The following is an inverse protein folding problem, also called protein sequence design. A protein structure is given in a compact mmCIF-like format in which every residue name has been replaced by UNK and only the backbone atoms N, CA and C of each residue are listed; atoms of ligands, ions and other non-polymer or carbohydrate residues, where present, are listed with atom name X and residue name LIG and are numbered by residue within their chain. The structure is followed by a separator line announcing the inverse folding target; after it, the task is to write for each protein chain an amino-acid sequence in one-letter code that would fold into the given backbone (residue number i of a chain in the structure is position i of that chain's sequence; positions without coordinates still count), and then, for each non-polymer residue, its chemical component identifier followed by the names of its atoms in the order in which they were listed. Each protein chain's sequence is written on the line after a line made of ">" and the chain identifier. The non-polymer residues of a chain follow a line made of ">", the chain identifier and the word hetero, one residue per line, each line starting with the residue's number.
data_IF_853112188886
#
_entry.id   IF_853112188886
#
_cell.length_a   1.000
_cell.length_b   1.000
_cell.length_c   1.000
_cell.angle_alpha   90.00
_cell.angle_beta   90.00
_cell.angle_gamma   90.00
#
_symmetry.space_group_name_H-M   'P 1'
#
loop_
_entity.id
_entity.type
_entity.pdbx_description
1 polymer ?
#
# COMPACT_ATOMS: atom_id res chain seq x y z
N UNK A 1 14.68 30.09 22.77
CA UNK A 1 14.19 28.78 22.60
C UNK A 1 12.50 29.20 22.21
N UNK A 2 11.86 29.04 20.69
CA UNK A 2 10.21 29.52 20.30
C UNK A 2 10.37 27.99 19.84
N UNK A 3 8.87 27.76 20.83
CA UNK A 3 7.66 27.01 20.03
C UNK A 3 7.63 26.89 18.80
N UNK A 4 7.88 26.23 17.78
CA UNK A 4 7.88 26.28 16.34
C UNK A 4 6.23 25.55 15.89
N UNK A 5 4.93 26.45 15.89
CA UNK A 5 3.86 25.65 15.92
C UNK A 5 3.82 24.16 15.01
N UNK A 6 3.54 23.36 15.77
CA UNK A 6 2.82 22.24 15.19
C UNK A 6 1.14 22.78 14.55
N UNK A 7 0.47 23.73 14.80
CA UNK A 7 -0.72 23.76 14.07
C UNK A 7 -0.52 24.60 12.50
N UNK A 8 0.35 24.99 12.13
CA UNK A 8 0.79 25.99 10.73
C UNK A 8 1.04 24.29 9.96
N UNK A 9 1.80 23.13 10.17
CA UNK A 9 2.12 22.02 9.62
C UNK A 9 0.66 21.31 9.53
N UNK A 10 0.13 21.05 10.02
CA UNK A 10 -1.59 20.50 10.05
C UNK A 10 -2.09 21.80 9.22
N UNK A 11 -2.15 22.50 9.07
CA UNK A 11 -2.84 24.04 7.93
C UNK A 11 -2.77 23.18 6.67
N UNK A 12 -1.17 22.56 6.44
CA UNK A 12 -1.39 22.53 4.47
C UNK A 12 -1.48 21.65 3.97
N UNK A 13 -2.09 20.26 5.07
CA UNK A 13 -2.51 18.90 4.82
C UNK A 13 -4.55 19.54 5.32
N UNK A 14 -4.53 20.14 6.12
CA UNK A 14 -6.00 20.43 6.80
C UNK A 14 -6.62 21.74 5.78
N UNK A 15 -6.08 22.20 5.16
CA UNK A 15 -6.53 23.48 4.42
C UNK A 15 -7.59 23.28 3.27
N UNK A 16 -7.67 21.68 2.81
CA UNK A 16 -8.29 21.49 1.81
C UNK A 16 -9.46 20.45 1.75
N UNK A 17 -10.02 20.22 2.97
CA UNK A 17 -11.33 19.75 3.50
C UNK A 17 -12.82 20.59 3.78
N UNK A 18 -13.19 21.81 3.25
CA UNK A 18 -13.98 22.41 2.84
C UNK A 18 -14.90 22.29 2.39
N UNK A 19 -16.33 22.09 3.10
CA UNK A 19 -17.68 21.63 2.24
C UNK A 19 -17.51 20.59 1.04
N UNK A 20 -18.57 20.01 1.53
CA UNK A 20 -19.55 19.28 0.81
C UNK A 20 -20.50 18.33 1.08
N UNK A 21 -21.32 18.56 1.99
CA UNK A 21 -22.88 18.13 2.57
C UNK A 21 -22.90 17.11 1.18
N UNK A 22 -22.51 15.82 1.04
CA UNK A 22 -22.80 15.00 -0.21
C UNK A 22 -23.86 14.01 0.46
N UNK A 23 -24.44 13.91 -0.19
CA UNK A 23 -25.57 12.69 -0.19
C UNK A 23 -24.86 11.04 0.12
N UNK A 24 -25.26 10.04 0.67
CA UNK A 24 -24.30 8.98 0.34
C UNK A 24 -24.20 8.26 -0.38
N UNK A 25 -23.47 8.48 -1.82
CA UNK A 25 -23.36 7.64 -3.18
C UNK A 25 -23.36 6.21 -3.18
N UNK A 26 -24.24 5.43 -3.21
CA UNK A 26 -24.51 4.11 -3.27
C UNK A 26 -23.21 3.68 -4.29
N UNK A 27 -22.38 2.77 -3.35
CA UNK A 27 -20.65 2.35 -3.67
C UNK A 27 -21.74 0.90 -5.02
N UNK A 28 -21.17 0.95 -5.66
CA UNK A 28 -21.69 -0.52 -6.40
C UNK A 28 -20.64 -1.50 -5.38
N UNK A 29 -21.42 -2.57 -5.33
CA UNK A 29 -20.62 -4.07 -5.09
C UNK A 29 -19.82 -4.42 -6.28
N UNK A 30 -18.51 -5.41 -5.73
CA UNK A 30 -17.71 -5.63 -6.46
C UNK A 30 -18.21 -6.67 -7.65
N UNK A 31 -19.42 -6.95 -7.75
CA UNK A 31 -20.09 -7.81 -8.89
C UNK A 31 -20.60 -6.80 -9.37
N UNK A 32 -21.10 -6.06 -8.80
CA UNK A 32 -21.74 -5.08 -9.47
C UNK A 32 -20.84 -3.92 -10.66
N UNK A 33 -19.73 -3.76 -10.25
CA UNK A 33 -18.40 -3.20 -11.43
C UNK A 33 -18.35 -3.96 -12.00
N UNK A 34 -17.98 -5.40 -11.65
CA UNK A 34 -17.79 -6.08 -13.02
C UNK A 34 -18.49 -6.11 -13.90
N UNK A 35 -19.77 -6.61 -13.55
CA UNK A 35 -20.95 -6.48 -14.41
C UNK A 35 -21.01 -5.17 -15.26
N UNK A 36 -20.96 -3.78 -14.96
CA UNK A 36 -20.70 -2.73 -15.82
C UNK A 36 -19.21 -2.70 -16.17
N UNK A 37 -17.91 -3.17 -15.99
CA UNK A 37 -16.81 -3.49 -16.67
C UNK A 37 -17.32 -4.57 -18.16
N UNK A 38 -18.11 -5.44 -18.24
CA UNK A 38 -18.56 -6.33 -19.01
C UNK A 38 -19.26 -5.63 -19.84
N UNK A 39 -20.25 -4.98 -19.24
CA UNK A 39 -21.23 -4.31 -20.03
C UNK A 39 -20.94 -2.87 -21.44
N UNK A 40 -19.67 -2.24 -20.75
CA UNK A 40 -18.73 -1.81 -21.30
C UNK A 40 -17.75 -1.90 -22.66
N UNK A 41 -17.33 -3.21 -22.28
CA UNK A 41 -16.50 -3.96 -23.13
C UNK A 41 -16.87 -4.24 -24.24
N UNK A 42 -18.86 -4.68 -24.13
CA UNK A 42 -19.85 -4.90 -24.96
C UNK A 42 -20.33 -4.27 -26.32
N UNK A 43 -20.21 -2.96 -25.37
CA UNK A 43 -20.65 -1.56 -26.18
C UNK A 43 -19.45 -1.01 -26.76
N UNK A 44 -18.06 -0.97 -26.64
CA UNK A 44 -16.73 -0.69 -27.24
C UNK A 44 -16.27 -1.32 -28.40
N UNK A 45 -16.56 -2.82 -27.89
CA UNK A 45 -16.21 -3.56 -29.61
C UNK A 45 -17.33 -3.82 -30.36
N UNK A 46 -18.44 -2.85 -30.23
CA UNK A 46 -19.78 -2.53 -30.98
C UNK A 46 -19.53 -1.41 -31.98
N UNK A 47 -19.29 -0.74 -31.73
CA UNK A 47 -18.24 0.77 -32.28
C UNK A 47 -16.95 0.45 -33.08
N UNK A 48 -16.04 -0.23 -32.24
CA UNK A 48 -15.01 -0.64 -33.22
C UNK A 48 -15.19 -1.07 -35.16
N UNK A 49 -16.42 -1.50 -34.56
CA UNK A 49 -16.72 -2.90 -35.86
C UNK A 49 -17.17 -2.21 -37.30
N UNK A 50 -17.49 -0.25 -36.78
CA UNK A 50 -17.98 0.00 -37.80
C UNK A 50 -17.58 1.33 -38.37
N UNK A 51 -15.90 1.35 -38.30
CA UNK A 51 -14.98 2.58 -38.81
C UNK A 51 -13.80 2.03 -39.72
N UNK A 52 -14.38 1.49 -41.17
CA UNK A 52 -12.79 1.14 -41.75
C UNK A 52 -12.56 2.63 -42.25
N UNK A 53 -10.98 2.28 -41.79
CA UNK A 53 -10.41 3.53 -42.99
C UNK A 53 -10.18 3.60 -43.96
N UNK A 54 -10.43 4.88 -44.57
CA UNK A 54 -10.18 5.29 -46.24
C UNK A 54 -8.86 5.89 -46.19
N UNK A 55 -7.83 4.81 -46.91
CA UNK A 55 -6.38 5.40 -47.61
C UNK A 55 -7.05 6.54 -48.27
N UNK A 56 -6.66 8.13 -47.97
CA UNK A 56 -5.86 8.53 -49.03
C UNK A 56 -5.24 10.20 -48.57
N UNK A 57 -3.98 10.40 -48.38
CA UNK A 57 -3.44 11.48 -48.35
C UNK A 57 -1.74 11.39 -48.57
N UNK A 58 -1.86 11.66 -50.14
CA UNK A 58 -0.01 11.96 -50.83
C UNK A 58 0.68 13.33 -49.88
N UNK A 59 1.82 13.28 -49.44
CA UNK A 59 2.75 13.60 -48.62
C UNK A 59 3.49 13.94 -49.59
N UNK A 60 4.46 14.88 -49.93
CA UNK A 60 5.47 15.51 -50.74
C UNK A 60 7.43 14.99 -50.29
N UNK A 61 7.97 14.20 -51.47
CA UNK A 61 9.35 13.64 -50.47
C UNK A 61 9.75 15.23 -50.53
N UNK A 62 10.55 15.64 -49.45
CA UNK A 62 11.49 16.45 -48.79
C UNK A 62 12.89 15.57 -49.05
N UNK A 63 13.96 16.24 -50.10
CA UNK A 63 15.53 15.78 -50.07
C UNK A 63 15.75 15.68 -48.48
N UNK A 64 16.46 15.15 -48.28
CA UNK A 64 17.36 15.38 -46.95
C UNK A 64 18.87 14.98 -47.33
N UNK A 65 19.32 16.16 -46.65
CA UNK A 65 20.80 16.20 -46.54
C UNK A 65 21.72 15.27 -45.76
N UNK A 66 22.23 14.58 -45.59
CA UNK A 66 22.70 13.68 -44.68
C UNK A 66 23.89 14.46 -43.91
N UNK A 67 24.04 15.08 -43.06
CA UNK A 67 24.80 15.25 -41.56
C UNK A 67 24.81 14.20 -40.75
N UNK A 68 26.08 13.66 -40.68
CA UNK A 68 26.78 12.31 -39.91
C UNK A 68 26.35 12.74 -38.56
N UNK A 69 26.02 11.33 -37.48
CA UNK A 69 25.41 11.42 -36.23
C UNK A 69 26.60 11.11 -35.77
N UNK A 70 26.89 12.22 -34.49
CA UNK A 70 27.87 12.27 -33.40
C UNK A 70 27.28 10.65 -32.61
N UNK A 71 28.67 10.54 -32.43
CA UNK A 71 28.71 9.23 -31.87
C UNK A 71 28.09 8.62 -30.39
N UNK A 72 27.56 7.94 -30.07
CA UNK A 72 26.78 7.82 -28.85
C UNK A 72 28.01 8.16 -27.63
N UNK A 73 27.53 8.71 -27.08
CA UNK A 73 28.77 8.83 -25.52
C UNK A 73 28.00 7.42 -25.02
N UNK A 74 29.37 6.94 -24.15
CA UNK A 74 28.87 5.76 -23.39
C UNK A 74 28.18 5.74 -22.46
N UNK A 75 27.11 4.86 -22.06
CA UNK A 75 26.17 4.91 -21.19
C UNK A 75 26.70 5.07 -19.80
N UNK A 76 26.31 5.50 -19.21
CA UNK A 76 26.97 5.86 -17.65
C UNK A 76 26.69 4.32 -16.66
N UNK A 77 27.91 3.68 -16.55
CA UNK A 77 28.17 2.48 -15.78
C UNK A 77 26.59 2.86 -14.69
N UNK A 78 26.05 1.47 -14.38
CA UNK A 78 24.89 1.94 -13.28
C UNK A 78 25.43 1.78 -11.90
N UNK A 79 25.66 3.18 -11.33
CA UNK A 79 25.65 3.04 -10.10
C UNK A 79 25.68 2.02 -9.37
N UNK A 80 26.48 1.68 -8.26
CA UNK A 80 25.83 0.07 -7.48
C UNK A 80 24.92 0.80 -6.50
N UNK A 81 24.07 -0.47 -6.87
CA UNK A 81 22.62 -0.15 -6.30
C UNK A 81 22.94 -0.05 -4.71
N UNK A 82 22.38 1.15 -4.30
CA UNK A 82 22.67 1.17 -3.02
C UNK A 82 21.24 0.53 -2.26
N UNK A 83 21.67 -0.13 -1.30
CA UNK A 83 20.36 -0.98 -0.93
C UNK A 83 19.30 -0.31 -0.13
N UNK A 84 18.91 0.84 -0.90
CA UNK A 84 17.87 1.97 -0.72
C UNK A 84 16.85 1.76 -1.18
N UNK A 85 15.86 1.81 -0.48
CA UNK A 85 14.48 1.69 -1.14
C UNK A 85 13.77 2.70 -2.34
N UNK A 86 14.75 4.14 -2.22
CA UNK A 86 14.23 5.02 -3.16
C UNK A 86 14.79 4.38 -4.26
N UNK A 87 15.95 4.30 -4.28
CA UNK A 87 17.08 3.74 -5.79
C UNK A 87 16.06 2.45 -6.24
N UNK A 88 15.33 1.75 -5.63
CA UNK A 88 14.47 0.31 -5.68
C UNK A 88 12.70 0.94 -6.68
N UNK A 89 12.86 2.32 -6.04
CA UNK A 89 11.89 2.86 -6.70
C UNK A 89 11.73 2.96 -7.59
N UNK A 90 12.76 3.72 -7.95
CA UNK A 90 13.48 4.77 -9.48
C UNK A 90 13.28 3.69 -10.26
N UNK A 91 14.11 2.60 -10.20
CA UNK A 91 14.78 1.51 -10.97
C UNK A 91 13.37 0.56 -12.03
N UNK A 92 12.35 0.30 -10.53
CA UNK A 92 11.24 -0.17 -10.94
C UNK A 92 10.38 0.51 -11.26
N UNK A 93 10.18 1.99 -11.24
CA UNK A 93 9.08 2.84 -12.19
C UNK A 93 8.46 1.93 -13.34
N UNK A 94 7.30 2.25 -13.54
CA UNK A 94 6.60 1.80 -14.88
C UNK A 94 5.18 3.12 -14.88
N UNK A 95 4.97 3.61 -14.28
CA UNK A 95 4.03 4.78 -14.48
C UNK A 95 4.71 5.79 -15.54
N UNK A 96 3.77 6.01 -16.87
CA UNK A 96 4.03 6.48 -17.90
C UNK A 96 3.45 8.11 -17.52
N UNK A 97 4.51 9.10 -17.75
CA UNK A 97 3.45 10.71 -17.77
C UNK A 97 4.29 11.35 -18.51
N UNK A 98 4.05 13.00 -18.39
CA UNK A 98 4.96 14.38 -19.10
C UNK A 98 5.22 14.84 -17.78
N UNK A 99 6.20 14.96 -17.29
CA UNK A 99 6.94 15.31 -16.27
C UNK A 99 6.75 17.35 -16.33
N UNK A 100 7.38 17.46 -17.70
CA UNK A 100 6.40 18.94 -18.06
C UNK A 100 4.75 19.56 -18.03
N UNK A 101 4.15 18.67 -17.69
CA UNK A 101 2.77 18.98 -17.72
C UNK A 101 2.56 20.36 -16.78
N UNK A 102 2.03 20.99 -17.56
CA UNK A 102 1.73 22.40 -16.47
C UNK A 102 1.25 22.49 -14.99
N UNK A 103 0.39 21.70 -14.99
CA UNK A 103 -0.03 21.09 -13.52
C UNK A 103 0.73 20.33 -12.64
N UNK A 104 1.24 19.46 -13.23
CA UNK A 104 2.61 18.78 -12.35
C UNK A 104 3.95 19.79 -11.99
N UNK A 105 3.93 20.36 -12.78
CA UNK A 105 5.16 21.62 -12.30
C UNK A 105 4.61 22.38 -11.41
N UNK A 106 3.04 23.36 -11.51
CA UNK A 106 2.98 23.73 -10.27
C UNK A 106 2.79 23.13 -8.75
N UNK A 107 2.58 21.87 -9.25
CA UNK A 107 2.50 20.96 -7.61
C UNK A 107 4.36 20.88 -7.17
N UNK A 108 5.15 20.53 -8.15
CA UNK A 108 5.80 20.45 -7.60
C UNK A 108 6.54 21.67 -7.13
N UNK A 109 6.56 23.17 -7.57
CA UNK A 109 7.34 24.11 -7.62
C UNK A 109 6.51 24.32 -5.55
N UNK A 110 5.46 23.74 -5.78
CA UNK A 110 4.70 23.86 -4.58
C UNK A 110 5.69 22.95 -3.10
N UNK A 111 5.49 21.46 -3.46
CA UNK A 111 6.97 20.59 -2.89
C UNK A 111 8.26 21.45 -2.49
N UNK A 112 8.64 22.29 -3.60
CA UNK A 112 9.73 22.56 -3.49
C UNK A 112 9.82 24.19 -2.73
N UNK A 113 9.01 24.77 -2.62
CA UNK A 113 9.02 25.99 -1.56
C UNK A 113 9.10 25.46 0.19
N UNK A 114 8.86 24.02 0.22
CA UNK A 114 8.95 23.49 1.90
C UNK A 114 10.11 22.36 1.48
N UNK A 115 10.89 22.14 1.07
CA UNK A 115 12.09 20.77 1.00
C UNK A 115 11.92 20.09 2.24
N UNK A 116 11.64 20.28 3.65
CA UNK A 116 11.77 20.10 4.64
C UNK A 116 10.92 19.30 4.98
N UNK A 117 10.05 19.69 4.72
CA UNK A 117 8.22 18.43 4.13
C UNK A 117 8.31 17.08 4.28
N UNK A 118 9.06 17.46 2.65
CA UNK A 118 9.79 15.97 1.90
C UNK A 118 10.80 15.08 2.97
N UNK A 119 11.70 16.14 3.36
CA UNK A 119 12.33 14.86 4.31
C UNK A 119 11.69 14.27 5.89
N UNK A 120 10.81 15.28 6.37
CA UNK A 120 9.58 14.57 7.43
C UNK A 120 8.98 13.46 6.93
N UNK A 121 8.45 13.39 5.95
CA UNK A 121 7.50 12.87 5.71
C UNK A 121 8.38 11.18 5.08
N UNK A 122 9.39 11.65 4.00
CA UNK A 122 10.63 10.43 3.93
C UNK A 122 10.50 9.76 5.42
N UNK A 123 11.42 10.45 6.27
CA UNK A 123 11.53 9.67 8.04
C UNK A 123 10.24 9.17 8.43
N UNK A 124 9.30 9.97 8.25
CA UNK A 124 7.35 8.72 8.38
C UNK A 124 7.56 7.69 7.51
N UNK A 125 7.75 7.56 6.20
CA UNK A 125 7.88 6.37 5.75
C UNK A 125 8.68 4.99 6.08
N UNK A 126 9.47 5.88 6.56
CA UNK A 126 10.73 4.27 6.86
C UNK A 126 9.76 3.42 7.63
N UNK A 127 9.11 3.01 8.54
CA UNK A 127 8.53 1.74 9.33
C UNK A 127 7.52 1.10 8.49
N UNK A 128 7.10 1.54 7.20
CA UNK A 128 6.46 1.41 6.18
C UNK A 128 6.26 1.01 5.09
N UNK A 129 7.61 1.65 4.04
CA UNK A 129 7.90 1.24 3.22
C UNK A 129 7.76 0.58 2.19
N UNK A 130 8.93 -0.46 3.11
CA UNK A 130 9.14 -1.87 2.79
C UNK A 130 8.38 -2.59 2.56
N UNK A 131 7.11 -2.62 3.55
CA UNK A 131 6.36 -3.59 3.50
C UNK A 131 5.00 -3.04 2.24
N UNK A 132 4.81 -1.88 2.39
CA UNK A 132 4.08 -1.38 1.14
C UNK A 132 4.82 -2.16 -0.31
N UNK A 133 5.90 -1.64 -0.48
CA UNK A 133 6.68 -2.08 -1.39
C UNK A 133 6.31 -3.34 -2.39
N UNK A 134 6.73 -4.38 -0.73
CA UNK A 134 6.86 -5.80 -0.98
C UNK A 134 5.50 -6.49 -1.59
N UNK A 135 4.03 -5.38 -0.97
CA UNK A 135 2.70 -5.93 -1.26
C UNK A 135 2.12 -5.32 -2.57
N UNK A 136 2.46 -4.22 -2.97
CA UNK A 136 2.84 -3.82 -4.45
C UNK A 136 3.25 -4.92 -5.48
N UNK A 137 4.25 -5.02 -5.20
CA UNK A 137 5.22 -6.38 -5.93
C UNK A 137 4.65 -7.38 -6.04
N UNK A 138 4.15 -8.28 -5.00
CA UNK A 138 3.35 -9.53 -4.87
C UNK A 138 2.39 -9.79 -5.52
N UNK A 139 1.58 -8.58 -5.98
CA UNK A 139 0.11 -8.36 -6.60
C UNK A 139 0.54 -7.49 -8.41
N UNK A 140 1.93 -7.63 -8.78
CA UNK A 140 1.97 -7.06 -9.82
C UNK A 140 1.68 -5.52 -10.40
N UNK A 141 1.62 -4.96 -9.04
CA UNK A 141 1.28 -3.36 -9.50
C UNK A 141 2.38 -2.36 -9.39
N UNK A 142 2.30 -1.16 -10.24
CA UNK A 142 3.48 -0.10 -9.61
C UNK A 142 3.96 0.16 -8.40
N UNK A 143 4.98 -0.08 -7.69
CA UNK A 143 5.67 0.26 -6.93
C UNK A 143 5.69 1.84 -6.94
N UNK A 144 5.18 3.00 -7.62
CA UNK A 144 4.80 4.12 -7.02
C UNK A 144 3.93 4.50 -6.36
N UNK A 145 2.83 3.45 -6.41
CA UNK A 145 1.82 3.45 -5.98
C UNK A 145 1.99 3.66 -4.38
N UNK A 146 2.82 2.96 -3.46
CA UNK A 146 3.65 3.58 -1.97
C UNK A 146 4.26 4.30 -1.93
N UNK A 147 3.93 5.77 -2.96
CA UNK A 147 3.62 7.08 -2.59
C UNK A 147 2.47 7.54 -2.25
N UNK A 148 1.36 7.33 -2.42
CA UNK A 148 0.03 7.41 -2.08
C UNK A 148 -0.16 7.79 -0.40
N UNK A 149 -0.31 6.84 0.59
CA UNK A 149 0.34 7.58 1.51
C UNK A 149 1.07 8.63 2.15
N UNK A 150 2.21 9.06 1.35
CA UNK A 150 2.52 10.04 1.31
C UNK A 150 1.60 11.68 1.01
N UNK A 151 0.59 11.32 -0.27
CA UNK A 151 -0.18 12.41 -0.47
C UNK A 151 -1.45 12.39 0.28
N UNK A 152 -1.79 10.75 0.95
CA UNK A 152 -2.98 11.06 1.62
C UNK A 152 -2.79 11.20 2.93
N UNK A 153 -2.19 10.75 3.90
CA UNK A 153 -1.75 11.24 5.19
C UNK A 153 -0.01 11.78 5.90
N UNK A 154 0.73 12.00 4.35
CA UNK A 154 2.01 11.98 4.95
C UNK A 154 2.80 11.04 5.77
N UNK A 155 2.22 9.85 5.25
CA UNK A 155 2.48 8.44 5.94
C UNK A 155 2.70 8.42 7.76
N UNK A 156 1.31 9.07 7.91
CA UNK A 156 0.66 9.17 9.51
C UNK A 156 -0.17 8.23 9.50
N UNK A 157 0.16 7.40 10.52
CA UNK A 157 -0.61 5.72 10.72
C UNK A 157 -1.99 6.07 11.52
N UNK A 158 -2.10 6.77 12.37
CA UNK A 158 -3.28 7.27 12.86
C UNK A 158 -4.09 8.66 12.40
N UNK A 159 -3.66 8.81 11.52
CA UNK A 159 -4.47 10.32 10.77
C UNK A 159 -5.52 10.18 10.54
N UNK A 160 -6.85 10.92 10.70
CA UNK A 160 -8.34 10.64 10.60
C UNK A 160 -8.60 11.88 9.80
N UNK A 161 -9.04 12.08 8.75
CA UNK A 161 -9.70 13.42 8.25
C UNK A 161 -10.87 13.89 9.25
N UNK A 162 -11.45 14.89 8.41
CA UNK A 162 -12.63 15.51 9.03
C UNK A 162 -13.75 15.00 8.18
N UNK A 163 -13.68 14.22 7.10
CA UNK A 163 -14.85 13.27 6.27
C UNK A 163 -14.31 11.81 7.18
N UNK A 164 -13.84 11.22 8.39
CA UNK A 164 -13.78 10.23 8.87
C UNK A 164 -12.75 9.37 7.90
N UNK A 165 -11.88 9.54 6.80
CA UNK A 165 -11.24 8.68 6.24
C UNK A 165 -9.96 8.56 7.52
N UNK A 166 -9.18 7.46 7.48
CA UNK A 166 -8.63 7.08 8.31
C UNK A 166 -7.06 6.33 8.10
N UNK A 167 -6.06 6.56 8.86
CA UNK A 167 -5.12 5.45 8.68
C UNK A 167 -3.94 6.24 7.27
N UNK A 168 -2.84 5.21 7.23
CA UNK A 168 -2.12 5.65 5.99
C UNK A 168 -2.57 5.83 4.68
N UNK A 169 -3.49 5.03 4.00
CA UNK A 169 -4.21 5.21 3.37
C UNK A 169 -5.45 5.51 2.68
N UNK A 170 -5.81 6.76 4.16
CA UNK A 170 -7.22 7.36 4.04
C UNK A 170 -8.56 6.54 3.41
N UNK A 171 -8.65 5.42 4.07
CA UNK A 171 -9.93 5.01 3.78
C UNK A 171 -11.24 5.32 4.73
N UNK A 172 -12.40 5.77 3.36
CA UNK A 172 -13.47 5.96 4.41
C UNK A 172 -14.02 4.89 4.85
N UNK A 173 -15.11 4.37 6.18
CA UNK A 173 -15.46 3.30 6.73
C UNK A 173 -16.12 2.48 5.62
N UNK A 174 -17.31 3.10 4.91
CA UNK A 174 -17.81 2.21 4.00
C UNK A 174 -16.61 1.69 3.03
N UNK A 175 -15.91 2.10 2.21
CA UNK A 175 -14.82 1.79 1.67
C UNK A 175 -13.96 0.77 2.61
N UNK A 176 -13.62 1.19 3.08
CA UNK A 176 -12.49 0.05 4.25
C UNK A 176 -13.49 -1.23 4.84
N UNK A 177 -14.40 -1.15 4.76
CA UNK A 177 -15.44 -2.27 5.21
C UNK A 177 -15.81 -3.42 3.60
N UNK A 178 -16.14 -2.58 3.06
CA UNK A 178 -16.52 -3.08 1.41
C UNK A 178 -14.72 -4.20 0.96
N UNK A 179 -13.76 -3.82 1.28
CA UNK A 179 -12.62 -4.26 0.80
C UNK A 179 -11.81 -5.47 2.00
N UNK A 180 -13.13 -5.16 2.93
CA UNK A 180 -12.35 -6.29 4.35
C UNK A 180 -11.72 -5.73 5.54
N UNK A 181 -11.72 -4.79 5.48
CA UNK A 181 -10.93 -4.12 7.02
C UNK A 181 -12.01 -4.19 8.01
N UNK A 182 -11.56 -4.89 9.31
CA UNK A 182 -12.13 -5.16 10.37
C UNK A 182 -12.46 -3.69 10.90
N UNK A 183 -13.41 -3.27 11.26
CA UNK A 183 -13.68 -1.95 12.87
C UNK A 183 -14.33 -2.90 13.78
N UNK A 184 -14.10 -2.35 15.26
CA UNK A 184 -14.99 -2.84 16.82
C UNK A 184 -14.53 -1.32 16.98
N UNK A 185 -14.99 -0.80 18.57
CA UNK A 185 -14.66 -0.23 19.67
C UNK A 185 -13.08 -0.14 19.71
N UNK A 186 -12.56 -1.12 20.03
CA UNK A 186 -10.87 -1.08 20.39
C UNK A 186 -9.86 -1.45 19.03
N UNK A 187 -10.15 -1.85 18.19
CA UNK A 187 -9.45 -1.95 16.59
C UNK A 187 -9.99 -1.00 15.70
N UNK A 188 -9.43 -0.48 14.76
CA UNK A 188 -9.24 0.03 13.38
C UNK A 188 -8.59 0.10 12.28
N UNK A 189 -8.83 -1.19 11.68
CA UNK A 189 -8.18 -1.90 11.08
C UNK A 189 -7.80 -1.07 9.43
N UNK A 190 -8.16 0.31 9.43
CA UNK A 190 -7.67 1.13 8.39
C UNK A 190 -6.58 2.24 8.96
N UNK A 191 -6.48 1.68 10.10
CA UNK A 191 -5.40 2.56 10.66
C UNK A 191 -4.16 1.29 11.11
N UNK A 192 -4.77 -0.27 10.86
CA UNK A 192 -3.73 -1.33 10.50
C UNK A 192 -2.67 -1.06 9.75
N UNK A 193 -1.24 -0.83 9.33
CA UNK A 193 -0.81 -1.12 7.95
C UNK A 193 -0.79 -2.10 6.87
N UNK A 194 -1.24 -3.62 7.74
CA UNK A 194 -0.84 -4.67 7.03
C UNK A 194 -2.63 -4.84 6.29
N UNK A 195 -3.62 -4.31 7.08
CA UNK A 195 -4.97 -4.44 6.90
C UNK A 195 -5.51 -3.34 5.78
N UNK A 196 -4.93 -2.50 6.13
CA UNK A 196 -5.18 -1.09 5.28
C UNK A 196 -4.07 -1.16 3.57
N UNK A 197 -3.27 -1.93 3.62
CA UNK A 197 -2.44 -2.04 2.38
C UNK A 197 -3.17 -3.34 2.02
N UNK A 198 -3.28 -4.32 2.40
CA UNK A 198 -4.06 -5.01 1.71
C UNK A 198 -5.44 -4.67 1.21
N UNK A 199 -6.21 -4.02 1.69
CA UNK A 199 -7.26 -3.25 1.20
C UNK A 199 -7.16 -2.27 0.19
N UNK A 200 -5.63 -1.71 -0.27
CA UNK A 200 -5.68 -0.36 -1.36
C UNK A 200 -5.28 -1.39 -2.19
N UNK A 201 -3.92 -2.31 -2.20
CA UNK A 201 -3.75 -3.31 -3.41
C UNK A 201 -5.28 -3.72 -3.97
N UNK A 202 -5.92 -4.33 -3.22
CA UNK A 202 -7.31 -4.95 -3.90
C UNK A 202 -8.14 -3.84 -4.47
N UNK A 203 -8.46 -2.68 -4.13
CA UNK A 203 -8.93 -1.29 -4.58
C UNK A 203 -8.08 -0.90 -5.61
N UNK A 204 -6.94 -0.92 -5.41
CA UNK A 204 -6.03 0.13 -6.92
C UNK A 204 -6.33 -1.03 -7.78
N UNK A 205 -6.18 -2.55 -7.77
CA UNK A 205 -6.55 -3.60 -9.06
C UNK A 205 -8.06 -3.70 -9.13
N UNK A 206 -8.78 -3.65 -8.61
CA UNK A 206 -10.19 -3.12 -8.92
C UNK A 206 -10.52 -1.83 -9.73
N UNK A 207 -9.85 -0.60 -9.48
CA UNK A 207 -9.66 0.18 -10.32
C UNK A 207 -8.80 0.41 -11.36
N UNK A 208 -7.89 -0.13 -11.34
CA UNK A 208 -7.17 -0.88 -12.84
C UNK A 208 -7.88 -1.67 -13.45
N UNK A 209 -8.72 -2.68 -13.52
CA UNK A 209 -9.52 -3.32 -14.20
C UNK A 209 -10.69 -2.21 -14.84
N UNK A 210 -11.47 -1.38 -13.90
CA UNK A 210 -12.46 -0.52 -14.17
C UNK A 210 -11.88 0.37 -15.28
N UNK A 211 -10.81 0.97 -15.41
CA UNK A 211 -10.11 2.15 -16.28
C UNK A 211 -9.10 1.30 -17.56
N UNK A 212 -9.32 0.35 -17.82
CA UNK A 212 -8.58 -0.40 -18.46
C UNK A 212 -6.60 0.12 -18.67
N UNK A 213 -6.59 -0.02 -17.19
CA UNK A 213 -5.31 0.44 -17.20
C UNK A 213 -4.29 1.74 -17.03
N UNK A 214 -5.26 2.79 -17.05
CA UNK A 214 -5.00 3.94 -17.39
C UNK A 214 -5.04 4.67 -15.77
N UNK A 215 -3.76 4.64 -15.45
CA UNK A 215 -3.06 5.19 -13.97
C UNK A 215 -3.72 6.24 -13.11
N UNK A 216 -3.79 7.41 -14.53
CA UNK A 216 -4.29 8.96 -13.58
C UNK A 216 -5.74 8.66 -13.84
N UNK A 217 -6.76 7.65 -14.39
CA UNK A 217 -8.28 7.51 -13.94
C UNK A 217 -8.23 7.05 -12.65
N UNK A 218 -7.24 5.88 -12.32
CA UNK A 218 -7.12 5.29 -11.48
C UNK A 218 -6.87 5.94 -10.12
N UNK A 219 -5.96 6.60 -10.09
CA UNK A 219 -5.60 7.85 -9.07
C UNK A 219 -6.28 9.08 -8.85
N UNK A 220 -7.44 9.17 -9.55
CA UNK A 220 -8.05 10.38 -9.74
C UNK A 220 -9.69 9.67 -9.21
N UNK A 221 -10.21 8.45 -9.33
CA UNK A 221 -11.08 7.18 -8.95
C UNK A 221 -10.71 7.17 -7.28
N UNK A 222 -9.32 6.58 -7.11
CA UNK A 222 -8.96 6.38 -6.01
C UNK A 222 -9.81 7.81 -4.87
N UNK A 223 -8.79 8.79 -5.02
CA UNK A 223 -9.31 9.99 -4.47
C UNK A 223 -10.91 10.72 -4.32
N UNK A 224 -11.39 10.39 -5.74
CA UNK A 224 -13.06 11.13 -6.19
C UNK A 224 -13.93 9.64 -5.46
N UNK A 225 -13.72 8.69 -5.98
CA UNK A 225 -14.31 7.46 -6.05
C UNK A 225 -14.96 7.00 -7.61
N UNK A 226 -15.13 6.00 -7.66
CA UNK A 226 -14.96 5.58 -8.99
C UNK A 226 -16.17 5.85 -9.89
N UNK A 227 -17.52 6.41 -9.44
CA UNK A 227 -18.45 6.41 -10.44
C UNK A 227 -18.70 7.94 -10.86
N UNK A 228 -17.83 8.71 -9.67
CA UNK A 228 -17.47 9.80 -10.27
C UNK A 228 -16.92 10.22 -11.64
N UNK A 229 -15.51 9.54 -11.24
CA UNK A 229 -15.12 9.71 -12.66
C UNK A 229 -15.44 9.22 -13.58
N UNK A 230 -16.20 7.44 -13.87
CA UNK A 230 -17.29 7.38 -14.89
C UNK A 230 -18.14 8.12 -15.43
N UNK A 231 -18.84 8.89 -14.20
CA UNK A 231 -19.75 9.89 -14.62
C UNK A 231 -19.17 11.37 -15.68
N UNK A 232 -17.95 11.94 -15.28
CA UNK A 232 -17.61 12.29 -16.07
C UNK A 232 -17.00 12.07 -17.27
N UNK A 233 -16.09 11.07 -17.59
CA UNK A 233 -15.72 10.15 -18.34
C UNK A 233 -17.16 10.39 -19.90
N UNK A 234 -18.62 9.81 -19.00
CA UNK A 234 -19.65 9.74 -19.75
C UNK A 234 -20.33 10.85 -20.31
N UNK A 235 -19.73 11.75 -19.68
CA UNK A 235 -20.30 13.39 -20.36
C UNK A 235 -19.40 14.01 -20.99
N UNK A 236 -18.11 13.43 -20.87
CA UNK A 236 -17.14 13.73 -21.92
C UNK A 236 -17.61 13.25 -23.20
N UNK A 237 -17.84 12.20 -23.73
CA UNK A 237 -17.76 11.07 -24.30
C UNK A 237 -19.67 11.45 -25.16
N UNK A 238 -20.36 11.58 -24.64
CA UNK A 238 -21.74 12.48 -25.07
C UNK A 238 -21.47 13.96 -25.68
N UNK A 239 -20.09 14.64 -25.54
CA UNK A 239 -20.09 16.01 -26.06
C UNK A 239 -19.01 15.60 -26.91
N UNK A 240 -18.25 14.28 -27.38
CA UNK A 240 -17.35 14.26 -28.38
C UNK A 240 -16.24 14.66 -28.06
N UNK A 241 -15.74 14.46 -26.77
CA UNK A 241 -14.02 15.15 -26.22
C UNK A 241 -13.94 14.35 -25.75
N UNK A 242 -12.62 14.24 -25.24
CA UNK A 242 -11.38 13.13 -25.01
C UNK A 242 -12.12 12.84 -23.48
N UNK A 243 -11.99 11.32 -22.59
CA UNK A 243 -12.42 10.58 -21.84
C UNK A 243 -11.13 10.48 -21.26
N UNK A 244 -9.62 11.26 -21.37
CA UNK A 244 -9.12 11.02 -20.40
C UNK A 244 -8.92 12.14 -19.00
N UNK A 245 -8.30 11.61 -18.35
CA UNK A 245 -7.84 12.99 -17.01
C UNK A 245 -7.81 14.11 -17.44
N UNK A 246 -6.86 14.39 -18.38
CA UNK A 246 -6.33 15.68 -18.22
C UNK A 246 -7.76 16.75 -18.74
N UNK A 247 -8.69 15.91 -19.49
CA UNK A 247 -9.78 16.39 -19.90
C UNK A 247 -10.71 16.83 -19.24
N UNK A 248 -10.50 15.60 -18.43
CA UNK A 248 -12.30 16.10 -17.41
C UNK A 248 -12.38 16.71 -16.36
N UNK A 249 -13.89 17.45 -16.13
CA UNK A 249 -14.09 18.34 -15.47
C UNK A 249 -14.37 17.89 -14.09
N UNK A 250 -13.47 17.91 -13.47
CA UNK A 250 -13.13 17.56 -11.82
C UNK A 250 -13.14 18.71 -11.11
N UNK A 251 -13.60 18.26 -9.76
CA UNK A 251 -13.56 18.99 -8.45
C UNK A 251 -12.08 19.43 -8.22
N UNK A 252 -11.99 20.69 -7.75
CA UNK A 252 -10.42 20.96 -7.59
C UNK A 252 -9.31 20.41 -6.88
N UNK A 253 -10.02 19.42 -5.59
CA UNK A 253 -9.52 18.75 -5.11
C UNK A 253 -8.76 17.35 -5.85
N UNK A 254 -9.62 17.19 -6.74
CA UNK A 254 -9.20 15.70 -7.95
C UNK A 254 -8.74 15.85 -8.63
N UNK A 255 -8.88 17.03 -9.39
CA UNK A 255 -7.87 17.99 -10.55
C UNK A 255 -6.51 18.53 -10.00
N UNK A 256 -6.20 18.82 -8.54
CA UNK A 256 -4.96 18.51 -8.12
C UNK A 256 -4.20 17.34 -7.53
N UNK A 257 -5.06 16.55 -6.79
CA UNK A 257 -4.51 15.20 -6.52
C UNK A 257 -3.58 14.67 -7.61
N UNK A 258 -3.76 14.00 -8.93
CA UNK A 258 -2.87 13.27 -9.56
C UNK A 258 -1.86 14.24 -9.48
N UNK A 259 -1.97 15.64 -10.33
CA UNK A 259 -0.59 16.25 -10.25
C UNK A 259 0.31 16.01 -8.99
N UNK A 260 -0.25 16.46 -8.19
CA UNK A 260 0.41 16.12 -6.95
C UNK A 260 1.16 14.96 -6.36
N UNK A 261 0.48 13.89 -6.77
CA UNK A 261 1.39 12.65 -6.43
C UNK A 261 2.63 12.33 -8.02
N UNK A 262 1.65 13.02 -9.37
CA UNK A 262 3.12 12.46 -10.20
C UNK A 262 4.44 13.94 -9.78
N UNK A 263 4.01 15.05 -9.31
CA UNK A 263 4.97 15.79 -8.97
C UNK A 263 5.73 15.73 -7.57
N UNK A 264 5.31 14.57 -6.96
CA UNK A 264 5.85 14.24 -6.21
C UNK A 264 7.19 13.01 -6.35
N UNK A 265 6.47 12.39 -7.92
CA UNK A 265 6.79 10.70 -8.36
C UNK A 265 8.02 11.81 -9.30
N UNK A 266 8.02 12.77 -9.60
CA UNK A 266 9.22 13.25 -10.07
C UNK A 266 10.19 13.44 -9.49
N UNK A 267 9.96 14.48 -8.30
CA UNK A 267 11.22 14.92 -7.17
C UNK A 267 11.68 13.88 -6.66
N UNK A 268 11.46 12.49 -6.53
CA UNK A 268 11.82 11.10 -6.11
C UNK A 268 12.52 10.11 -6.94
N UNK A 269 11.68 10.58 -8.48
CA UNK A 269 12.79 10.41 -9.67
C UNK A 269 14.03 10.67 -9.72
N UNK A 270 14.33 12.24 -9.75
CA UNK A 270 15.46 13.02 -9.59
C UNK A 270 15.56 14.08 -8.40
N UNK A 271 15.71 13.21 -7.25
CA UNK A 271 15.81 14.36 -5.97
C UNK A 271 17.16 15.43 -6.25
N UNK A 272 18.42 14.64 -6.85
CA UNK A 272 19.24 15.76 -7.39
C UNK A 272 18.98 17.14 -7.84
N UNK A 273 18.26 16.99 -8.46
CA UNK A 273 17.92 17.52 -9.94
C UNK A 273 16.85 18.79 -9.19
N UNK A 274 16.46 18.41 -7.87
CA UNK A 274 15.45 19.75 -7.01
C UNK A 274 16.32 19.98 -5.69
N UNK A 275 17.68 19.70 -5.64
CA UNK A 275 18.10 19.60 -4.18
C UNK A 275 16.97 19.04 -2.96
N UNK A 276 16.99 17.94 -3.23
CA UNK A 276 15.82 17.08 -2.45
C UNK A 276 16.70 16.16 -1.37
N UNK A 277 16.73 16.04 -0.42
CA UNK A 277 17.68 14.94 0.51
C UNK A 277 16.72 14.05 1.48
N UNK A 278 16.04 13.43 0.61
CA UNK A 278 14.84 11.84 0.89
C UNK A 278 15.75 11.50 2.33
N UNK A 279 14.83 11.16 3.36
CA UNK A 279 15.52 10.32 4.37
C UNK A 279 15.81 8.97 3.90
N UNK A 280 17.21 8.39 3.67
CA UNK A 280 18.07 6.63 3.50
C UNK A 280 17.30 6.20 4.09
N UNK A 281 16.25 5.15 3.16
CA UNK A 281 15.48 4.38 3.68
C UNK A 281 16.11 3.02 3.19
N UNK A 282 16.50 1.71 4.19
CA UNK A 282 17.11 0.79 3.82
C UNK A 282 16.16 -0.12 3.11
N UNK A 283 16.98 -0.73 2.23
CA UNK A 283 15.59 -2.18 1.32
C UNK A 283 15.53 -3.14 2.35
N UNK A 284 15.07 -3.43 3.63
CA UNK A 284 14.77 -4.35 4.25
C UNK A 284 13.46 -4.35 5.27
N UNK A 285 12.73 -5.07 5.73
CA UNK A 285 12.17 -5.16 6.30
C UNK A 285 12.28 -3.83 8.17
N UNK A 286 11.17 -3.16 8.14
CA UNK A 286 11.81 -2.54 9.57
C UNK A 286 10.99 -3.49 11.11
N UNK A 287 9.93 -3.60 10.37
CA UNK A 287 8.66 -4.64 11.39
C UNK A 287 8.82 -6.02 11.38
N UNK A 288 8.60 -7.24 12.25
CA UNK A 288 7.79 -8.11 12.28
C UNK A 288 7.01 -8.60 12.86
N UNK A 289 5.94 -9.22 13.35
CA UNK A 289 4.92 -9.19 13.89
C UNK A 289 5.48 -10.51 14.67
N UNK A 290 5.40 -10.27 16.25
CA UNK A 290 5.11 -11.39 17.17
C UNK A 290 3.56 -11.75 17.52
N UNK A 291 3.39 -12.70 18.39
CA UNK A 291 2.30 -13.31 19.12
C UNK A 291 2.08 -12.63 20.53
N UNK A 292 1.06 -12.06 20.45
CA UNK A 292 0.22 -11.65 22.13
C UNK A 292 -0.80 -12.48 22.63
N UNK A 293 -1.04 -12.83 23.48
CA UNK A 293 -2.11 -13.82 23.79
C UNK A 293 -2.53 -13.44 24.85
N UNK A 294 -1.95 -12.24 25.44
CA UNK A 294 -2.51 -11.65 26.65
C UNK A 294 -2.76 -10.68 26.41
N UNK A 295 -4.07 -9.93 27.22
CA UNK A 295 -4.62 -8.41 26.87
C UNK A 295 -3.60 -7.24 27.78
N UNK A 296 -2.89 -6.96 26.95
CA UNK A 296 -1.62 -5.97 27.24
C UNK A 296 -1.51 -4.84 26.92
N UNK A 297 -1.49 -3.71 27.46
CA UNK A 297 -1.42 -2.46 27.10
C UNK A 297 -0.17 -2.26 26.75
N UNK A 298 0.11 -1.65 25.30
CA UNK A 298 1.00 -0.98 24.72
C UNK A 298 2.28 -0.24 25.58
N UNK A 299 1.57 0.25 26.72
CA UNK A 299 2.66 0.92 27.61
C UNK A 299 3.07 0.34 28.30
N UNK A 300 2.63 -1.07 28.93
CA UNK A 300 3.41 -2.39 29.61
C UNK A 300 4.30 -2.75 28.24
N UNK A 301 3.88 -3.48 27.26
CA UNK A 301 4.76 -4.20 26.29
C UNK A 301 5.66 -3.19 25.84
N UNK A 302 5.60 -1.60 25.68
CA UNK A 302 6.51 -1.10 25.49
C UNK A 302 7.88 -1.49 26.43
N UNK A 303 7.80 -1.30 27.71
CA UNK A 303 8.88 -1.74 28.88
C UNK A 303 8.99 -3.02 28.73
N UNK A 304 8.49 -3.86 28.57
CA UNK A 304 8.93 -5.45 28.57
C UNK A 304 9.90 -5.75 27.48
N UNK A 305 9.20 -5.39 26.53
CA UNK A 305 10.08 -5.54 25.10
C UNK A 305 11.39 -4.74 24.91
N UNK A 306 11.88 -3.45 25.92
CA UNK A 306 12.43 -2.39 25.62
C UNK A 306 12.53 -1.79 24.15
N UNK A 307 11.47 -1.28 23.65
CA UNK A 307 11.16 -0.32 22.48
C UNK A 307 10.46 0.95 23.23
N UNK A 308 10.93 1.93 22.16
CA UNK A 308 10.27 3.27 22.28
C UNK A 308 8.33 3.77 22.21
N UNK A 309 7.52 3.63 23.31
CA UNK A 309 6.08 3.36 23.45
C UNK A 309 5.83 3.99 21.80
N UNK A 310 5.95 5.49 21.54
CA UNK A 310 5.89 5.96 20.09
C UNK A 310 5.98 5.62 19.16
N UNK A 311 7.39 4.86 18.29
CA UNK A 311 7.30 3.72 18.11
C UNK A 311 6.31 2.59 17.95
N UNK A 312 6.00 2.05 19.20
CA UNK A 312 5.28 0.80 19.10
C UNK A 312 3.80 1.32 18.59
N UNK A 313 3.24 2.44 19.27
CA UNK A 313 1.85 2.39 19.02
C UNK A 313 1.45 2.95 17.86
N UNK A 314 2.66 3.79 16.97
CA UNK A 314 2.73 4.05 15.83
C UNK A 314 2.63 2.43 14.73
N UNK A 315 3.52 1.91 15.03
CA UNK A 315 3.42 0.30 14.57
C UNK A 315 2.31 0.25 14.44
N UNK A 316 1.46 0.07 15.43
CA UNK A 316 -0.02 -0.38 15.93
C UNK A 316 -1.07 0.45 16.22
N UNK A 317 -1.11 1.19 15.44
CA UNK A 317 -2.37 2.58 15.35
C UNK A 317 -3.44 2.06 15.14
N UNK A 318 -3.92 0.51 14.30
CA UNK A 318 -5.13 -0.03 14.56
C UNK A 318 -5.72 -0.40 16.39
N UNK A 319 -4.73 -0.48 17.10
CA UNK A 319 -5.49 -0.12 18.41
C UNK A 319 -5.54 0.97 19.04
N UNK A 320 -7.01 1.26 18.83
CA UNK A 320 -7.36 2.40 19.29
C UNK A 320 -7.08 2.78 20.78
N UNK A 321 -7.62 1.98 21.41
CA UNK A 321 -7.50 2.27 22.95
C UNK A 321 -5.97 1.76 23.60
N UNK A 322 -5.01 1.58 22.29
CA UNK A 322 -3.66 0.82 22.93
C UNK A 322 -3.62 -0.23 23.55
N UNK A 323 -4.37 -0.91 23.74
CA UNK A 323 -4.70 -2.40 23.97
C UNK A 323 -4.66 -3.49 23.60
N UNK A 324 -4.19 -4.88 23.18
CA UNK A 324 -4.37 -5.97 23.03
C UNK A 324 -5.79 -6.59 23.05
N UNK A 325 -6.39 -7.54 22.10
CA UNK A 325 -7.30 -8.14 22.44
C UNK A 325 -7.17 -9.40 23.68
N UNK A 326 -8.32 -9.49 24.47
CA UNK A 326 -8.28 -10.75 25.53
C UNK A 326 -8.35 -12.16 25.17
N UNK A 327 -9.19 -12.04 23.75
CA UNK A 327 -9.68 -13.58 23.86
C UNK A 327 -9.17 -14.11 22.48
N UNK A 328 -8.16 -12.97 21.21
CA UNK A 328 -7.38 -13.29 20.34
C UNK A 328 -6.18 -13.17 20.47
N UNK A 329 -5.44 -14.49 19.89
CA UNK A 329 -4.13 -13.84 19.84
C UNK A 329 -3.98 -12.92 18.72
N UNK A 330 -2.73 -11.74 19.13
CA UNK A 330 -3.13 -10.52 18.58
C UNK A 330 -1.38 -10.17 18.36
N UNK A 331 -1.27 -10.15 16.57
CA UNK A 331 0.24 -9.57 15.82
C UNK A 331 0.66 -8.45 15.85
N UNK A 332 1.46 -8.36 17.25
CA UNK A 332 1.72 -6.81 17.85
C UNK A 332 3.00 -6.67 16.55
N UNK A 333 3.16 -5.68 16.10
CA UNK A 333 4.10 -5.38 15.36
C UNK A 333 5.36 -4.80 16.18
N UNK A 334 6.44 -5.16 16.00
CA UNK A 334 7.45 -4.65 16.30
C UNK A 334 8.91 -4.57 15.75
N UNK A 335 9.81 -4.07 15.95
CA UNK A 335 11.03 -3.86 14.97
C UNK A 335 11.46 -4.74 15.20
N UNK A 336 12.52 -5.80 13.48
CA UNK A 336 12.88 -6.80 13.29
C UNK A 336 13.67 -7.56 14.55
N UNK A 337 14.50 -6.44 14.94
CA UNK A 337 15.72 -7.18 15.95
C UNK A 337 14.87 -7.18 17.43
N UNK A 338 13.83 -6.28 17.73
CA UNK A 338 13.34 -7.13 19.23
C UNK A 338 12.28 -8.32 18.44
N UNK A 339 11.73 -8.63 17.45
CA UNK A 339 11.17 -9.66 17.08
C UNK A 339 11.88 -11.05 17.38
N UNK A 340 13.44 -11.08 16.91
CA UNK A 340 14.09 -11.89 16.75
C UNK A 340 14.23 -12.21 18.40
N UNK A 341 14.58 -11.47 19.24
CA UNK A 341 14.98 -11.18 20.63
C UNK A 341 13.67 -11.80 21.16
N UNK A 342 12.51 -11.86 20.92
CA UNK A 342 11.34 -12.18 21.67
C UNK A 342 11.33 -13.76 21.31
N UNK A 343 11.03 -14.30 19.91
CA UNK A 343 11.25 -15.10 19.58
C UNK A 343 12.06 -16.19 19.79
N UNK A 344 12.97 -16.04 20.00
CA UNK A 344 14.44 -16.77 20.67
C UNK A 344 14.47 -16.99 22.45
N UNK A 345 13.45 -16.13 22.91
CA UNK A 345 12.94 -16.06 24.35
C UNK A 345 11.62 -17.26 24.55
N UNK A 346 10.61 -16.96 23.72
CA UNK A 346 9.41 -17.60 23.74
C UNK A 346 9.29 -18.69 22.02
N UNK A 347 10.31 -19.39 22.16
CA UNK A 347 9.62 -20.09 21.00
C UNK A 347 8.80 -20.90 20.74
N UNK A 348 8.22 -20.77 19.26
CA UNK A 348 6.63 -20.58 18.83
C UNK A 348 6.73 -22.05 19.13
N UNK A 349 5.85 -22.63 19.67
CA UNK A 349 5.00 -23.91 19.72
C UNK A 349 4.82 -24.09 18.74
N UNK A 350 5.47 -25.14 18.13
CA UNK A 350 5.02 -25.53 16.22
C UNK A 350 3.75 -25.49 15.71
N UNK A 351 3.67 -24.50 14.92
CA UNK A 351 2.30 -24.05 14.42
C UNK A 351 1.45 -25.04 13.45
N UNK A 352 1.64 -26.80 14.05
CA UNK A 352 1.55 -27.80 13.21
C UNK A 352 0.51 -28.76 13.50
N UNK A 353 -0.59 -28.50 12.70
CA UNK A 353 -1.62 -29.81 12.84
C UNK A 353 -1.03 -31.27 12.57
N UNK A 354 0.17 -31.51 12.58
CA UNK A 354 1.04 -32.53 12.05
C UNK A 354 2.32 -32.57 12.50
N UNK A 355 3.17 -33.17 12.95
CA UNK A 355 4.46 -33.66 13.35
C UNK A 355 5.23 -34.79 12.19
N UNK A 356 6.39 -34.58 11.26
CA UNK A 356 7.02 -35.83 10.64
C UNK A 356 8.04 -36.08 11.65
N UNK A 357 7.92 -37.53 12.16
CA UNK A 357 8.96 -37.55 12.95
C UNK A 357 10.11 -37.99 12.48
N UNK A 358 11.50 -37.34 13.39
CA UNK A 358 12.60 -37.21 13.15
C UNK A 358 13.38 -38.69 13.12
N UNK A 359 14.41 -39.08 12.61
CA UNK A 359 15.16 -40.13 13.51
C UNK A 359 15.64 -39.99 14.75
N UNK A 360 15.35 -40.92 15.46
CA UNK A 360 15.33 -41.14 16.85
C UNK A 360 14.78 -40.51 18.18
N UNK A 361 13.81 -39.99 17.05
CA UNK A 361 13.10 -39.30 17.95
C UNK A 361 11.54 -39.71 18.53
N UNK A 362 11.21 -39.94 19.74
CA UNK A 362 10.28 -40.37 20.49
C UNK A 362 8.65 -39.78 21.05
N UNK A 363 7.95 -40.25 21.05
CA UNK A 363 6.65 -39.81 21.06
C UNK A 363 6.88 -38.82 22.32
N UNK A 364 7.17 -39.31 23.53
CA UNK A 364 7.48 -38.21 24.69
C UNK A 364 8.08 -36.66 24.33
N UNK A 365 9.51 -36.88 23.67
CA UNK A 365 10.16 -35.59 22.76
C UNK A 365 8.69 -34.78 22.20
N UNK A 366 7.83 -35.35 20.99
CA UNK A 366 7.71 -35.26 20.38
C UNK A 366 6.13 -34.55 21.57
N UNK A 367 5.52 -35.02 22.27
CA UNK A 367 4.16 -34.54 23.09
C UNK A 367 5.06 -33.06 24.33
N UNK A 368 6.12 -33.33 24.70
CA UNK A 368 6.45 -31.92 25.04
C UNK A 368 6.63 -31.27 23.94
N UNK A 369 6.86 -31.18 23.04
CA UNK A 369 7.57 -30.23 22.15
C UNK A 369 6.19 -29.61 21.84
N UNK A 370 4.76 -29.85 21.77
CA UNK A 370 3.64 -29.45 21.44
C UNK A 370 2.70 -29.36 22.75
N UNK A 371 3.43 -29.49 24.11
CA UNK A 371 2.43 -29.35 24.93
C UNK A 371 1.43 -30.33 25.11
N UNK A 372 1.27 -31.71 24.97
CA UNK A 372 0.38 -32.59 24.53
C UNK A 372 0.99 -33.83 25.48
N UNK A 373 -0.35 -34.38 26.06
CA UNK A 373 -0.06 -35.77 26.46
C UNK A 373 0.32 -36.99 25.81
N UNK A 374 0.85 -37.54 25.77
CA UNK A 374 1.69 -38.88 25.00
C UNK A 374 0.12 -39.78 24.84
N UNK A 375 -0.96 -39.88 25.95
CA UNK A 375 -2.16 -40.71 25.82
C UNK A 375 -2.66 -39.64 24.59
N UNK A 376 -2.35 -38.21 24.91
CA UNK A 376 -3.57 -37.47 23.61
C UNK A 376 -2.89 -37.68 22.21
N UNK A 377 -1.42 -37.88 21.84
CA UNK A 377 -1.11 -38.07 20.68
C UNK A 377 -0.78 -39.36 20.12
N UNK A 378 -1.15 -40.32 21.25
CA UNK A 378 -1.37 -41.53 20.67
C UNK A 378 -2.97 -41.63 20.58
N UNK A 379 -4.05 -41.33 21.02
CA UNK A 379 -5.26 -41.52 20.48
C UNK A 379 -5.58 -40.87 19.47
N UNK A 380 -4.83 -39.46 19.33
CA UNK A 380 -5.38 -38.33 17.94
C UNK A 380 -5.00 -39.18 17.00
N UNK A 381 -3.48 -40.76 16.64
CA UNK A 381 -3.03 -40.86 15.95
C UNK A 381 -3.65 -42.71 15.93
N UNK A 382 -4.22 -43.00 16.81
CA UNK A 382 -4.66 -44.07 16.96
C UNK A 382 -3.56 -45.42 16.88
N UNK A 383 -2.30 -44.69 17.80
CA UNK A 383 -1.09 -45.48 17.94
C UNK A 383 -1.79 -46.44 19.02
N UNK A 384 -1.56 -47.57 18.76
CA UNK A 384 -1.78 -49.09 19.49
C UNK A 384 -0.63 -49.33 20.31
N UNK A 385 0.62 -48.88 20.21
CA UNK A 385 1.94 -49.12 21.45
C UNK A 385 2.93 -47.42 20.98
N UNK A 386 3.90 -47.29 21.19
CA UNK A 386 4.81 -46.17 21.59
C UNK A 386 5.98 -46.02 20.45
N UNK A 387 5.69 -47.05 19.25
CA UNK A 387 6.23 -47.30 18.23
C UNK A 387 5.96 -46.32 17.10
N UNK A 388 6.84 -45.34 16.47
CA UNK A 388 6.91 -44.62 15.54
C UNK A 388 8.13 -44.67 14.49
N UNK A 389 8.14 -44.35 13.28
CA UNK A 389 8.77 -44.43 12.46
C UNK A 389 9.44 -43.22 12.09
N UNK A 390 10.86 -43.07 11.48
CA UNK A 390 11.08 -41.85 10.73
C UNK A 390 10.29 -41.64 9.73
N UNK A 391 9.94 -40.43 9.60
CA UNK A 391 9.36 -40.05 8.15
C UNK A 391 7.63 -39.78 8.47
N UNK A 392 7.53 -40.90 9.88
CA UNK A 392 5.88 -41.07 9.79
C UNK A 392 5.39 -39.54 10.44
N UNK A 393 4.23 -39.22 9.29
CA UNK A 393 3.70 -37.89 9.89
C UNK A 393 2.37 -38.16 11.14
N UNK A 394 2.69 -37.59 12.67
CA UNK A 394 1.97 -37.46 13.68
C UNK A 394 0.68 -36.44 13.17
N UNK A 395 -0.44 -36.27 13.28
CA UNK A 395 -1.32 -35.43 13.39
C UNK A 395 -1.51 -34.74 15.38
N UNK A 396 -0.83 -33.87 15.30
CA UNK A 396 -1.08 -32.88 16.36
C UNK A 396 -2.67 -32.45 17.15
N UNK A 397 -3.35 -32.76 17.77
CA UNK A 397 -4.22 -32.63 18.30
C UNK A 397 -4.69 -31.12 18.54
N UNK A 398 -5.39 -30.18 18.14
CA UNK A 398 -5.45 -28.68 18.98
C UNK A 398 -5.07 -29.05 20.62
N UNK A 399 -4.52 -27.98 21.66
CA UNK A 399 -4.42 -28.06 22.61
C UNK A 399 -6.04 -27.32 23.20
#
# INVERSE_FOLDING_TARGET
>A
MRTFDLLAILSLAILFVSSASAEPSTKLSIAEIEKAVSKLKKENNKKHLKEKPSNDIFLPKAETKTQAKPKPKPKPKPKSINNILWDQLRISASLEFDPNHRRIIRERMRYLTTPEYLVQVSKRAEPFLFHIIDALKKENLPVELALLPMVESAYISNAVSKSGAAGLWQFIPATGQHFGIKRNPSYDGRQDVRDSTKAAVKYLKVLHKLFDGDWLLVLAAYNAGENNILKQMDRNQAHGRPADYWNLQLREETAHYVPKFLALLSIIHHPDDYGVNLWPIKNTPFFAPINIEKQTSLKQLAKELNVNLKLLTRLNAGLTDKITPAKEKYKLLVPVGIAARYRSKNPAKPDSSSHRVAQGETLTQISRRYDISVTQLKKNNQLKNDRIRPGQTLAIPES
#
